data_IF_672033230289
#
_entry.id   IF_672033230289
#
_cell.length_a   1.000
_cell.length_b   1.000
_cell.length_c   1.000
_cell.angle_alpha   90.00
_cell.angle_beta   90.00
_cell.angle_gamma   90.00
#
_symmetry.space_group_name_H-M   'P 1'
#
loop_
_entity.id
_entity.type
_entity.pdbx_description
1 polymer ?
#
# COMPACT_ATOMS: atom_id res chain seq x y z
N UNK A 1 14.17 -21.80 11.22
CA UNK A 1 14.02 -21.16 11.13
C UNK A 1 13.71 -21.20 9.89
N UNK A 2 13.67 -21.06 10.00
CA UNK A 2 13.50 -21.20 9.25
C UNK A 2 13.65 -20.72 8.26
N UNK A 3 13.86 -21.05 8.18
CA UNK A 3 13.71 -20.54 7.24
C UNK A 3 12.75 -19.86 7.28
N UNK A 4 12.53 -19.50 7.25
CA UNK A 4 11.56 -18.89 7.28
C UNK A 4 11.42 -18.33 5.82
N UNK A 5 10.35 -18.70 5.55
CA UNK A 5 10.10 -17.46 4.40
C UNK A 5 9.91 -16.36 4.03
N UNK A 6 10.57 -15.47 3.54
CA UNK A 6 10.46 -14.30 3.21
C UNK A 6 9.15 -13.54 2.43
N UNK A 7 8.37 -13.38 3.12
CA UNK A 7 6.90 -12.90 2.62
C UNK A 7 7.09 -11.51 1.30
N UNK A 8 7.08 -11.52 0.21
CA UNK A 8 7.67 -11.24 -0.88
C UNK A 8 6.71 -9.86 -1.20
N UNK A 9 6.66 -8.45 -1.34
CA UNK A 9 5.72 -7.60 -1.81
C UNK A 9 6.33 -6.49 -2.55
N UNK A 10 5.28 -5.74 -3.38
CA UNK A 10 5.49 -4.46 -4.05
C UNK A 10 4.90 -3.66 -3.68
N UNK A 11 5.14 -2.04 -3.77
CA UNK A 11 4.01 -1.20 -3.59
C UNK A 11 4.30 -1.12 -5.27
N UNK A 12 3.06 -0.43 -5.80
CA UNK A 12 3.13 -0.19 -7.22
C UNK A 12 2.41 1.07 -7.33
N UNK A 13 2.64 2.24 -7.82
CA UNK A 13 2.24 3.40 -7.67
C UNK A 13 2.34 3.89 -9.70
N UNK A 14 0.78 4.11 -9.83
CA UNK A 14 0.75 4.49 -11.20
C UNK A 14 -0.29 5.92 -11.17
N UNK A 15 0.41 6.58 -11.66
CA UNK A 15 0.05 7.75 -12.43
C UNK A 15 0.56 8.02 -13.79
N UNK A 16 -0.73 8.37 -14.77
CA UNK A 16 -0.97 8.44 -16.08
C UNK A 16 0.11 7.45 -16.70
N UNK A 17 0.78 7.56 -17.59
CA UNK A 17 1.88 6.84 -18.31
C UNK A 17 3.08 6.13 -17.16
N UNK A 18 2.95 6.81 -16.12
CA UNK A 18 3.87 6.10 -14.72
C UNK A 18 3.86 5.52 -13.81
N UNK A 19 4.77 4.47 -13.67
CA UNK A 19 4.42 3.44 -13.42
C UNK A 19 6.23 3.54 -12.53
N UNK A 20 5.33 3.41 -11.16
CA UNK A 20 6.82 3.35 -10.16
C UNK A 20 6.98 1.87 -9.20
N UNK A 21 7.47 1.17 -9.60
CA UNK A 21 7.61 -0.17 -8.88
C UNK A 21 8.66 -0.32 -7.49
N UNK A 22 8.45 -0.55 -6.40
CA UNK A 22 8.58 -0.30 -5.23
C UNK A 22 8.75 -2.07 -4.35
N UNK A 23 10.13 -2.40 -4.48
CA UNK A 23 10.20 -3.69 -3.52
C UNK A 23 10.61 -3.65 -2.00
N UNK A 24 9.75 -5.02 -1.23
CA UNK A 24 10.17 -4.84 -0.06
C UNK A 24 10.16 -6.48 0.20
N UNK A 25 11.35 -6.80 0.66
CA UNK A 25 11.50 -8.17 0.62
C UNK A 25 11.44 -8.93 1.92
N UNK A 26 10.71 -8.48 2.77
CA UNK A 26 10.68 -9.19 4.41
C UNK A 26 9.01 -8.53 4.53
N UNK A 27 8.06 -9.19 5.13
CA UNK A 27 7.13 -9.01 6.33
C UNK A 27 6.02 -8.55 4.90
N UNK A 28 5.48 -8.54 3.75
CA UNK A 28 4.75 -8.42 2.89
C UNK A 28 3.92 -8.56 3.20
N UNK A 29 3.14 -9.25 4.06
CA UNK A 29 1.86 -9.41 4.69
C UNK A 29 1.40 -8.22 5.03
N UNK A 30 -0.03 -8.50 5.20
CA UNK A 30 -0.98 -6.95 5.26
C UNK A 30 -0.73 -6.55 6.90
N UNK A 31 -0.13 -7.47 7.78
CA UNK A 31 0.09 -7.44 9.27
C UNK A 31 1.83 -6.42 9.10
N UNK A 32 2.55 -6.74 7.97
CA UNK A 32 3.90 -5.61 8.06
C UNK A 32 3.55 -5.27 7.28
N UNK A 33 3.82 -4.96 5.79
CA UNK A 33 3.65 -4.02 4.77
C UNK A 33 2.19 -3.04 4.85
N UNK A 34 1.51 -3.99 4.69
CA UNK A 34 -0.16 -3.36 4.70
C UNK A 34 -0.42 -2.58 5.59
N UNK A 35 0.13 -2.33 7.27
CA UNK A 35 0.35 -1.51 8.70
C UNK A 35 1.37 -0.63 8.28
N UNK A 36 2.21 -0.65 7.47
CA UNK A 36 3.52 0.23 7.50
C UNK A 36 2.98 1.30 6.39
N UNK A 37 2.68 0.58 5.30
CA UNK A 37 1.53 1.39 4.06
C UNK A 37 0.65 2.47 4.50
N UNK A 38 -0.55 1.96 5.52
CA UNK A 38 -1.39 2.87 6.04
C UNK A 38 -0.97 3.50 6.93
N UNK A 39 0.45 3.34 7.61
CA UNK A 39 1.08 4.55 8.36
C UNK A 39 1.79 5.69 7.87
N UNK A 40 2.40 4.74 7.21
CA UNK A 40 3.33 5.98 5.70
C UNK A 40 2.14 6.76 5.20
N UNK A 41 0.92 6.53 4.78
CA UNK A 41 0.04 7.37 4.23
C UNK A 41 -0.02 8.14 5.11
N UNK A 42 -0.27 8.68 6.13
CA UNK A 42 -0.48 9.67 7.52
C UNK A 42 0.20 10.71 6.92
N UNK A 43 -0.47 12.01 6.60
CA UNK A 43 0.23 13.53 6.02
C UNK A 43 0.57 13.63 4.79
N UNK A 44 -0.31 12.35 4.21
CA UNK A 44 0.56 12.50 2.27
C UNK A 44 -0.98 12.60 1.74
N UNK A 45 -2.14 13.23 2.42
CA UNK A 45 -3.09 13.84 1.47
C UNK A 45 -3.42 15.15 2.51
N UNK A 46 -4.23 15.80 1.44
CA UNK A 46 -4.35 17.25 1.79
C UNK A 46 -5.63 18.03 2.52
N UNK A 47 -7.22 16.97 2.44
CA UNK A 47 -7.81 17.53 2.74
C UNK A 47 -8.98 16.39 3.54
N UNK A 48 -10.21 16.80 3.63
CA UNK A 48 -10.69 16.23 4.92
C UNK A 48 -11.38 14.76 4.18
N UNK A 49 -11.50 14.54 2.73
CA UNK A 49 -12.26 13.38 1.80
C UNK A 49 -10.89 12.30 1.91
N UNK A 50 -9.36 13.08 2.14
CA UNK A 50 -8.58 12.20 1.55
C UNK A 50 -8.25 11.66 0.54
N UNK A 51 -8.92 12.13 -0.51
CA UNK A 51 -9.03 11.92 -2.36
C UNK A 51 -7.24 12.79 -2.67
N UNK A 52 -7.30 13.47 -2.22
CA UNK A 52 -5.79 14.35 -3.43
C UNK A 52 -4.82 14.07 -2.04
N UNK A 53 -3.53 13.86 -2.99
CA UNK A 53 -2.52 13.07 -2.55
C UNK A 53 -1.27 14.24 -2.67
N UNK A 54 0.07 13.74 -1.91
CA UNK A 54 1.10 14.27 -2.46
C UNK A 54 1.98 12.76 -2.89
N UNK A 55 2.02 12.69 -3.90
CA UNK A 55 2.86 11.24 -4.29
C UNK A 55 4.27 11.12 -3.83
N UNK A 56 4.66 12.62 -4.21
CA UNK A 56 6.16 12.44 -4.18
C UNK A 56 6.54 12.33 -2.48
N UNK A 57 5.53 13.25 -1.37
CA UNK A 57 5.82 12.83 -0.13
C UNK A 57 5.34 11.13 0.57
N UNK A 58 4.59 10.87 -0.30
CA UNK A 58 4.53 8.90 -0.07
C UNK A 58 5.67 7.97 -0.45
N UNK A 59 5.60 8.53 -1.55
CA UNK A 59 7.56 8.09 -2.36
C UNK A 59 8.33 8.01 -1.56
N UNK A 60 8.80 9.21 -0.93
CA UNK A 60 9.80 9.89 0.10
C UNK A 60 9.99 8.98 1.41
N UNK A 61 8.78 8.90 2.01
CA UNK A 61 8.62 8.12 3.33
C UNK A 61 8.67 6.64 3.20
N UNK A 62 8.72 6.19 1.99
CA UNK A 62 9.00 4.65 1.66
C UNK A 62 10.56 4.34 1.56
N UNK A 63 10.96 5.32 0.71
CA UNK A 63 12.31 5.20 0.14
C UNK A 63 13.54 5.40 1.13
N UNK A 64 12.85 6.32 2.18
CA UNK A 64 14.20 6.86 3.09
C UNK A 64 13.92 5.55 4.22
N UNK A 65 13.05 4.75 4.01
CA UNK A 65 13.24 3.41 5.02
C UNK A 65 13.82 2.54 4.09
N UNK A 66 15.28 2.43 3.28
CA UNK A 66 15.88 2.37 2.75
C UNK A 66 16.24 0.67 3.13
N UNK A 67 16.41 0.49 4.27
CA UNK A 67 16.21 -1.10 4.53
C UNK A 67 15.20 -2.40 4.28
N UNK A 68 14.41 -1.11 4.19
CA UNK A 68 13.02 -2.25 4.19
C UNK A 68 12.46 -1.76 2.18
N UNK A 69 12.58 -0.57 2.22
CA UNK A 69 12.11 -0.93 0.57
C UNK A 69 13.31 -0.11 -0.64
N UNK A 70 12.92 -0.56 -1.12
CA UNK A 70 13.98 0.15 -2.90
C UNK A 70 12.94 0.09 -4.29
N UNK A 71 13.65 0.99 -4.90
CA UNK A 71 13.20 1.15 -6.49
C UNK A 71 13.31 -0.20 -7.54
N UNK A 72 12.87 -0.52 -7.86
CA UNK A 72 12.82 -1.24 -8.88
C UNK A 72 12.53 -1.56 -10.52
N UNK A 73 12.78 -1.86 -11.30
CA UNK A 73 12.54 -1.20 -12.94
C UNK A 73 11.57 -2.48 -13.30
N UNK A 74 11.14 -3.37 -12.38
CA UNK A 74 10.33 -4.81 -12.89
C UNK A 74 10.01 -5.57 -11.86
N UNK A 75 8.56 -6.02 -11.95
CA UNK A 75 7.90 -6.79 -10.51
C UNK A 75 9.02 -8.32 -10.68
N UNK A 76 9.25 -8.55 -9.41
CA UNK A 76 9.59 -9.42 -9.46
C UNK A 76 9.19 -10.98 -9.81
N UNK A 77 9.00 -12.08 -9.76
CA UNK A 77 8.03 -13.24 -9.83
C UNK A 77 7.76 -14.05 -8.99
N UNK A 78 8.74 -13.22 -7.76
CA UNK A 78 8.26 -14.42 -6.35
C UNK A 78 6.94 -13.33 -5.40
N UNK A 79 6.73 -12.02 -5.86
CA UNK A 79 5.69 -11.45 -5.22
C UNK A 79 4.43 -12.27 -4.16
N UNK A 80 4.32 -12.37 -3.60
CA UNK A 80 3.13 -13.00 -2.51
C UNK A 80 2.21 -11.62 -2.69
N UNK A 81 2.35 -10.90 -2.43
CA UNK A 81 1.45 -9.54 -2.43
C UNK A 81 2.13 -8.10 -3.31
N UNK A 82 0.64 -7.85 -4.08
CA UNK A 82 1.28 -6.19 -4.22
C UNK A 82 -0.17 -5.09 -4.04
N UNK A 83 0.72 -3.92 -3.40
CA UNK A 83 0.23 -3.20 -3.31
C UNK A 83 0.05 -1.87 -3.96
N UNK A 84 -1.12 -1.81 -4.63
CA UNK A 84 -1.11 -0.63 -5.98
C UNK A 84 -1.92 0.46 -5.87
N UNK A 85 -1.55 1.56 -5.83
CA UNK A 85 -2.30 3.06 -5.81
C UNK A 85 -2.10 3.29 -7.15
N UNK A 86 -3.39 3.41 -7.38
CA UNK A 86 -3.87 4.61 -8.61
C UNK A 86 -4.21 5.53 -8.52
N UNK A 87 -3.75 6.76 -9.38
CA UNK A 87 -3.82 7.87 -9.49
C UNK A 87 -4.80 8.41 -10.31
N UNK A 88 -5.40 9.53 -10.83
CA UNK A 88 -6.06 10.08 -11.97
C UNK A 88 -4.77 10.28 -12.69
N UNK A 89 -4.85 10.53 -13.99
CA UNK A 89 -4.08 11.20 -14.76
C UNK A 89 -3.25 12.57 -14.38
N UNK A 90 -5.07 13.29 -14.28
CA UNK A 90 -4.69 14.69 -14.44
C UNK A 90 -4.18 15.48 -13.45
N UNK A 91 -3.51 16.56 -12.98
CA UNK A 91 -3.38 17.01 -12.02
C UNK A 91 -4.35 18.22 -11.40
N UNK A 92 -4.69 18.60 -10.29
CA UNK A 92 -5.36 19.96 -9.97
C UNK A 92 -4.47 21.12 -10.54
N UNK A 93 -5.75 21.95 -11.00
CA UNK A 93 -5.08 23.24 -11.11
C UNK A 93 -5.05 24.03 -9.75
N UNK A 94 -3.97 24.32 -8.78
CA UNK A 94 -3.83 24.49 -7.76
C UNK A 94 -1.98 24.91 -7.48
N UNK A 95 -2.17 25.84 -6.60
CA UNK A 95 -0.64 25.95 -6.19
C UNK A 95 0.46 24.69 -5.74
N UNK A 96 -0.88 23.41 -5.66
CA UNK A 96 0.11 22.52 -5.15
C UNK A 96 -0.11 21.73 -6.33
N UNK A 97 1.28 21.70 -7.09
CA UNK A 97 1.59 20.82 -8.52
C UNK A 97 1.27 18.93 -7.86
N UNK A 98 1.87 18.91 -6.70
CA UNK A 98 1.83 17.27 -6.09
C UNK A 98 0.42 16.70 -6.00
N UNK A 99 -0.21 17.52 -5.83
CA UNK A 99 -2.31 17.06 -5.69
C UNK A 99 -2.87 16.12 -7.05
N UNK A 100 -2.94 15.25 -6.28
CA UNK A 100 -3.37 14.13 -7.31
C UNK A 100 -4.67 13.40 -6.92
N UNK A 101 -5.13 13.01 -7.70
CA UNK A 101 -7.11 12.27 -7.06
C UNK A 101 -6.35 10.90 -7.08
N UNK A 102 -6.94 10.15 -5.94
CA UNK A 102 -6.54 8.85 -5.25
C UNK A 102 -7.93 8.23 -6.48
N UNK A 103 -7.74 7.02 -6.96
CA UNK A 103 -8.44 6.93 -7.77
C UNK A 103 -8.89 5.29 -7.18
N UNK A 104 -7.75 4.47 -6.73
CA UNK A 104 -8.17 3.27 -5.91
C UNK A 104 -7.03 2.57 -5.11
N UNK A 105 -7.15 2.02 -4.40
CA UNK A 105 -6.15 0.88 -3.82
C UNK A 105 -6.99 -0.37 -4.12
N UNK A 106 -5.33 -1.18 -4.36
CA UNK A 106 -6.29 -2.44 -4.82
C UNK A 106 -4.79 -3.29 -4.28
N UNK A 107 -5.14 -4.38 -2.99
CA UNK A 107 -4.03 -5.14 -2.75
C UNK A 107 -4.48 -6.71 -3.86
N UNK A 108 -3.50 -7.48 -4.24
CA UNK A 108 -3.38 -8.43 -5.10
C UNK A 108 -2.41 -9.49 -4.54
N UNK A 109 -2.91 -10.55 -3.78
CA UNK A 109 -2.53 -11.39 -3.34
C UNK A 109 -2.09 -12.84 -4.14
N UNK A 110 -1.10 -13.37 -4.63
CA UNK A 110 -0.45 -13.97 -5.22
C UNK A 110 -1.31 -15.45 -5.41
N UNK A 111 -2.19 -16.20 -5.75
CA UNK A 111 -3.24 -17.28 -6.06
C UNK A 111 -1.89 -18.48 -5.71
N UNK A 112 -1.12 -18.35 -6.42
CA UNK A 112 0.09 -19.27 -6.06
C UNK A 112 1.10 -20.11 -4.38
N UNK A 113 0.69 -18.41 -3.82
CA UNK A 113 0.91 -18.89 -2.53
C UNK A 113 0.21 -18.94 -1.66
N UNK A 114 -1.31 -19.30 -1.81
CA UNK A 114 -2.43 -19.51 -0.97
C UNK A 114 -4.02 -19.34 -2.00
N UNK A 115 -4.64 -18.71 -1.36
CA UNK A 115 -6.12 -18.36 -1.63
C UNK A 115 -6.02 -17.10 -2.71
N UNK A 116 -5.19 -16.53 -2.34
CA UNK A 116 -5.03 -15.91 -3.55
C UNK A 116 -6.54 -14.45 -3.38
N UNK A 117 -6.81 -13.75 -4.59
CA UNK A 117 -7.68 -13.08 -4.33
C UNK A 117 -6.97 -11.22 -4.73
N UNK A 118 -8.38 -10.72 -4.58
CA UNK A 118 -8.20 -9.23 -5.07
C UNK A 118 -8.99 -8.38 -4.40
N UNK A 119 -8.63 -7.62 -3.45
CA UNK A 119 -9.23 -6.28 -2.60
C UNK A 119 -8.95 -5.07 -3.06
N UNK A 120 -10.16 -4.00 -3.78
CA UNK A 120 -10.38 -3.39 -4.18
C UNK A 120 -10.78 -1.84 -3.49
N UNK A 121 -9.59 -0.79 -2.83
CA UNK A 121 -10.12 -0.23 -1.72
C UNK A 121 -10.24 1.50 -2.71
N UNK A 122 -11.68 2.19 -2.56
CA UNK A 122 -11.84 3.05 -3.51
C UNK A 122 -11.20 4.26 -2.31
N UNK A 123 -11.00 4.28 -1.04
CA UNK A 123 -10.84 5.52 -0.39
C UNK A 123 -10.01 4.90 0.41
N UNK A 124 -8.82 6.29 0.68
CA UNK A 124 -8.17 5.83 1.92
C UNK A 124 -8.68 5.60 3.14
N UNK A 125 -9.37 6.24 3.22
CA UNK A 125 -10.22 5.48 5.25
C UNK A 125 -10.91 4.14 4.98
N UNK A 126 -11.13 4.04 3.85
CA UNK A 126 -11.27 2.26 3.20
C UNK A 126 -10.53 1.23 3.61
N UNK A 127 -8.95 1.65 3.04
CA UNK A 127 -7.72 0.93 3.23
C UNK A 127 -7.36 1.18 4.80
N UNK A 128 -7.14 1.99 5.26
CA UNK A 128 -6.72 1.90 6.92
C UNK A 128 -7.79 1.28 7.38
N UNK A 129 -8.90 1.56 7.51
CA UNK A 129 -10.00 0.55 8.52
C UNK A 129 -9.95 -0.50 8.10
N UNK A 130 -9.66 -1.19 7.13
CA UNK A 130 -9.83 -3.15 6.68
C UNK A 130 -8.44 -3.04 7.06
N UNK A 131 -7.03 -2.18 7.13
CA UNK A 131 -6.36 -3.07 6.99
C UNK A 131 -5.80 -3.39 8.93
N UNK A 132 -6.18 -2.25 9.08
CA UNK A 132 -6.38 -2.09 11.04
C UNK A 132 -6.94 -3.61 11.61
N UNK A 133 -8.53 -3.54 10.78
CA UNK A 133 -9.62 -4.80 11.29
C UNK A 133 -9.01 -5.84 11.31
N UNK A 134 -7.99 -6.16 9.86
CA UNK A 134 -7.23 -7.13 9.91
C UNK A 134 -6.00 -7.70 10.82
N UNK A 135 -5.25 -6.55 10.91
CA UNK A 135 -4.24 -6.71 12.14
C UNK A 135 -4.94 -7.29 13.74
N UNK A 136 -6.21 -6.21 14.24
CA UNK A 136 -7.00 -6.29 14.99
C UNK A 136 -7.76 -8.21 15.55
N UNK A 137 -7.69 -8.76 14.71
CA UNK A 137 -8.35 -10.11 14.28
C UNK A 137 -7.75 -11.22 14.31
N UNK A 138 -6.27 -10.86 13.81
CA UNK A 138 -4.87 -11.44 13.48
C UNK A 138 -4.35 -11.69 15.22
N UNK A 139 -4.28 -10.61 15.95
CA UNK A 139 -3.94 -10.83 17.10
C UNK A 139 -4.68 -11.13 18.54
N UNK A 140 -5.85 -11.59 17.71
CA UNK A 140 -7.06 -11.82 18.67
C UNK A 140 -7.51 -11.02 19.79
N UNK A 141 -7.50 -9.80 19.11
CA UNK A 141 -8.76 -8.77 19.35
C UNK A 141 -9.84 -9.67 19.80
N UNK A 142 -10.39 -10.31 20.72
CA UNK A 142 -11.44 -10.90 20.47
C UNK A 142 -12.33 -9.97 20.79
N UNK A 143 -12.22 -8.91 21.98
CA UNK A 143 -13.54 -7.71 21.93
C UNK A 143 -14.20 -7.43 21.10
N UNK A 144 -13.63 -7.18 19.69
CA UNK A 144 -14.48 -6.50 18.74
C UNK A 144 -15.19 -7.58 18.37
N UNK A 145 -15.42 -8.57 18.69
CA UNK A 145 -16.47 -9.39 18.08
C UNK A 145 -17.83 -9.45 18.81
N UNK A 146 -17.51 -9.35 20.16
CA UNK A 146 -18.30 -9.68 20.91
C UNK A 146 -19.08 -8.08 20.94
N UNK A 147 -18.53 -6.97 20.25
CA UNK A 147 -18.87 -5.58 20.71
C UNK A 147 -20.34 -5.53 20.29
#
# INVERSE_FOLDING_TARGET
MGETMSTRSSVIINHGQTQLIIYRHWDGYIEGAGKDLATKLNGCYFDHDRKYFNIAKFVSKLLIDDDTYRITTQLHGDLEYCYIFNFDDAYEHSEHYNRVKLKNIIIDQNHKYGKGGTTIFKTLRGFKTIIYDLIAKKKGCIINQNG
#
